data_IF_062804389303
#
_entry.id   IF_062804389303
#
_cell.length_a   1.000
_cell.length_b   1.000
_cell.length_c   1.000
_cell.angle_alpha   90.00
_cell.angle_beta   90.00
_cell.angle_gamma   90.00
#
_symmetry.space_group_name_H-M   'P 1'
#
loop_
_entity.id
_entity.type
_entity.pdbx_description
1 polymer ?
#
# COMPACT_ATOMS: atom_id res chain seq x y z
N UNK A 1 -3.76 1.35 -28.00
CA UNK A 1 -4.35 2.38 -27.44
C UNK A 1 -3.04 3.78 -27.21
N UNK A 2 -4.12 4.98 -27.70
CA UNK A 2 -3.34 6.31 -27.94
C UNK A 2 -3.67 7.43 -26.49
N UNK A 3 -3.81 7.02 -26.09
CA UNK A 3 -4.21 7.57 -24.32
C UNK A 3 -3.00 7.52 -23.77
N UNK A 4 -3.62 8.32 -22.67
CA UNK A 4 -2.20 8.42 -21.33
C UNK A 4 -2.43 6.82 -20.87
N UNK A 5 -0.66 6.52 -20.58
CA UNK A 5 -0.48 5.39 -19.88
C UNK A 5 0.19 5.74 -18.22
N UNK A 6 -1.08 4.68 -16.93
CA UNK A 6 -0.35 5.17 -15.68
C UNK A 6 -0.32 3.46 -15.78
N UNK A 7 1.62 3.92 -15.22
CA UNK A 7 1.84 2.45 -14.45
C UNK A 7 1.60 2.79 -13.00
N UNK A 8 1.12 1.36 -12.25
CA UNK A 8 0.71 1.58 -10.55
C UNK A 8 1.38 -0.08 -10.41
N UNK A 9 1.45 0.44 -8.78
CA UNK A 9 1.92 -1.26 -8.52
C UNK A 9 3.43 -0.99 -8.39
N UNK A 10 3.50 -1.56 -6.34
CA UNK A 10 5.00 -1.46 -6.62
C UNK A 10 6.21 -0.65 -6.76
N UNK A 11 5.37 1.02 -7.02
CA UNK A 11 6.38 1.91 -7.24
C UNK A 11 6.57 3.19 -6.06
N UNK A 12 7.54 3.39 -4.86
CA UNK A 12 7.67 3.82 -3.63
C UNK A 12 9.02 4.70 -4.06
N UNK A 13 10.08 4.48 -5.14
CA UNK A 13 10.72 5.62 -5.33
C UNK A 13 10.87 6.26 -6.68
N UNK A 14 11.81 6.79 -7.08
CA UNK A 14 12.92 7.20 -7.82
C UNK A 14 13.25 6.31 -8.86
N UNK A 15 13.63 5.25 -8.82
CA UNK A 15 14.22 4.39 -9.32
C UNK A 15 12.84 3.35 -10.39
N UNK A 16 12.00 3.13 -9.52
CA UNK A 16 10.44 3.41 -10.26
C UNK A 16 10.25 3.60 -10.57
N UNK A 17 9.92 5.13 -10.64
CA UNK A 17 9.46 5.80 -11.69
C UNK A 17 10.34 5.96 -12.79
N UNK A 18 11.42 5.97 -12.97
CA UNK A 18 12.27 6.05 -13.74
C UNK A 18 12.07 4.84 -14.70
N UNK A 19 12.04 3.44 -14.18
CA UNK A 19 11.40 2.44 -14.33
C UNK A 19 10.39 2.01 -15.38
N UNK A 20 9.11 3.28 -14.55
CA UNK A 20 8.01 3.11 -15.25
C UNK A 20 7.85 3.59 -17.07
N UNK A 21 8.52 4.68 -17.26
CA UNK A 21 8.93 5.64 -17.98
C UNK A 21 9.65 4.76 -19.07
N UNK A 22 10.69 4.17 -18.77
CA UNK A 22 11.63 3.38 -19.50
C UNK A 22 10.57 2.38 -20.39
N UNK A 23 9.13 1.42 -19.56
CA UNK A 23 8.46 0.32 -20.30
C UNK A 23 7.56 1.41 -20.98
N UNK A 24 7.59 3.12 -21.25
CA UNK A 24 6.64 3.82 -22.46
C UNK A 24 5.17 4.27 -21.08
N UNK A 25 5.51 4.10 -19.70
CA UNK A 25 4.30 4.91 -19.29
C UNK A 25 4.26 6.42 -19.33
N UNK A 26 3.39 7.37 -19.62
CA UNK A 26 3.25 8.66 -19.24
C UNK A 26 3.06 9.03 -17.92
N UNK A 27 2.88 8.41 -16.94
CA UNK A 27 2.73 8.68 -15.21
C UNK A 27 3.23 7.22 -14.83
N UNK A 28 3.89 7.82 -13.43
CA UNK A 28 3.49 6.83 -12.11
C UNK A 28 2.71 7.06 -11.43
N UNK A 29 1.95 5.58 -10.94
CA UNK A 29 0.63 6.33 -9.67
C UNK A 29 1.24 5.39 -8.43
N UNK A 30 1.45 6.06 -7.32
CA UNK A 30 2.20 5.61 -6.36
C UNK A 30 1.28 5.92 -5.18
N UNK A 31 0.63 4.57 -3.86
CA UNK A 31 -0.23 4.45 -2.94
C UNK A 31 0.58 4.82 -1.88
N UNK A 32 1.21 3.50 -1.69
CA UNK A 32 1.65 3.57 -0.06
C UNK A 32 2.83 4.17 0.37
N UNK A 33 3.78 4.52 -0.82
CA UNK A 33 4.68 5.07 -0.43
C UNK A 33 3.89 7.24 0.09
N UNK A 34 3.31 7.69 -0.30
CA UNK A 34 2.35 8.37 0.34
C UNK A 34 1.48 8.36 1.67
N UNK A 35 1.21 7.24 1.88
CA UNK A 35 0.75 6.58 3.51
C UNK A 35 1.61 6.93 4.36
N UNK A 36 3.03 6.67 3.85
CA UNK A 36 4.42 7.15 4.55
C UNK A 36 4.83 8.40 4.57
N UNK A 37 3.53 9.66 4.87
CA UNK A 37 4.30 10.99 4.99
C UNK A 37 3.65 11.48 6.30
N UNK A 38 3.99 13.04 6.68
CA UNK A 38 4.09 13.53 7.63
C UNK A 38 2.41 13.71 7.35
N UNK A 39 2.10 14.16 6.58
CA UNK A 39 0.79 14.58 5.83
C UNK A 39 -0.35 14.13 6.10
N UNK A 40 0.03 12.64 5.70
CA UNK A 40 -1.38 11.84 5.62
C UNK A 40 -1.77 11.21 6.84
N UNK A 41 -2.98 11.76 6.68
CA UNK A 41 -4.19 11.55 7.59
C UNK A 41 -4.13 9.58 7.98
N UNK A 42 -2.81 8.90 8.14
CA UNK A 42 -2.97 7.83 8.58
C UNK A 42 -2.07 7.79 10.30
N UNK A 43 -3.34 6.58 10.78
CA UNK A 43 -2.16 6.35 12.14
C UNK A 43 -0.76 6.05 12.16
N UNK A 44 -0.21 6.87 12.97
CA UNK A 44 0.94 6.92 13.49
C UNK A 44 1.40 5.65 13.28
N UNK A 45 1.49 4.53 13.58
CA UNK A 45 1.61 3.21 13.86
C UNK A 45 1.07 2.50 12.26
N UNK A 46 0.11 2.91 11.65
CA UNK A 46 0.16 2.50 10.20
C UNK A 46 1.81 2.83 9.85
N UNK A 47 1.60 4.26 9.87
CA UNK A 47 3.15 4.39 9.05
C UNK A 47 4.38 3.81 9.26
N UNK A 48 5.14 3.82 10.85
CA UNK A 48 5.43 2.81 11.37
C UNK A 48 5.82 1.57 10.61
N UNK A 49 4.85 0.83 10.75
CA UNK A 49 4.28 -0.44 10.53
C UNK A 49 4.86 -0.75 8.32
N UNK A 50 4.49 0.49 8.32
CA UNK A 50 5.07 0.07 6.65
C UNK A 50 6.54 0.71 6.59
N UNK A 51 7.15 1.54 7.29
CA UNK A 51 8.63 1.76 7.43
C UNK A 51 9.30 0.27 7.77
N UNK A 52 8.50 -0.40 8.58
CA UNK A 52 9.61 -1.44 9.35
C UNK A 52 8.76 -2.93 8.80
N UNK A 53 8.07 -3.00 7.49
CA UNK A 53 7.81 -4.21 6.55
C UNK A 53 8.59 -4.22 5.44
N UNK A 54 8.56 -5.66 5.04
CA UNK A 54 9.54 -6.25 3.54
C UNK A 54 7.82 -6.22 2.33
N UNK A 55 8.16 -6.52 1.39
CA UNK A 55 7.57 -6.80 0.73
C UNK A 55 6.42 -8.72 0.90
N UNK A 56 7.72 -9.47 1.57
CA UNK A 56 7.28 -10.50 2.33
C UNK A 56 6.36 -10.62 3.83
N UNK A 57 6.23 -9.66 3.87
CA UNK A 57 5.17 -8.51 5.13
C UNK A 57 3.49 -8.53 4.20
N UNK A 58 3.42 -8.63 3.19
CA UNK A 58 2.57 -8.65 2.30
C UNK A 58 1.24 -9.54 2.19
N UNK A 59 0.25 -10.07 2.85
CA UNK A 59 -0.39 -11.21 2.95
C UNK A 59 -1.65 -10.62 1.30
N UNK A 60 -1.62 -11.65 0.64
CA UNK A 60 -2.62 -11.29 -0.50
C UNK A 60 -3.68 -12.09 -0.13
N UNK A 61 -5.04 -11.80 0.44
CA UNK A 61 -5.93 -13.04 1.26
C UNK A 61 -7.57 -11.91 0.78
N UNK A 62 -8.66 -12.42 0.84
CA UNK A 62 -9.83 -12.03 1.03
C UNK A 62 -10.72 -11.97 2.04
N UNK A 63 -9.86 -12.79 3.19
CA UNK A 63 -10.41 -13.11 4.57
C UNK A 63 -11.21 -11.55 4.92
N UNK A 64 -10.44 -10.83 4.86
CA UNK A 64 -10.52 -8.84 5.19
C UNK A 64 -11.95 -8.42 5.01
N UNK A 65 -11.73 -8.69 3.57
CA UNK A 65 -13.20 -7.95 2.98
C UNK A 65 -13.74 -8.20 1.90
N UNK A 66 -13.98 -9.84 1.94
CA UNK A 66 -14.04 -10.96 1.13
C UNK A 66 -14.15 -10.58 -0.54
N UNK A 67 -13.52 -9.54 -0.70
CA UNK A 67 -12.10 -9.27 -2.08
C UNK A 67 -10.94 -9.28 -1.99
N UNK A 68 -10.38 -10.31 -2.79
CA UNK A 68 -8.97 -9.92 -2.58
C UNK A 68 -8.14 -8.69 -2.32
N UNK A 69 -6.93 -8.49 -1.34
CA UNK A 69 -6.88 -7.26 -1.12
C UNK A 69 -4.70 -7.62 -0.77
N UNK A 70 -4.30 -6.85 -0.86
CA UNK A 70 -3.28 -7.18 0.09
C UNK A 70 -3.00 -6.27 1.39
N UNK A 71 -2.75 -6.59 2.21
CA UNK A 71 -2.47 -6.78 3.95
C UNK A 71 -1.06 -6.79 4.72
N UNK A 72 -0.80 -5.44 5.28
CA UNK A 72 0.41 -6.03 5.94
C UNK A 72 -0.01 -7.02 7.22
N UNK A 73 1.25 -8.16 7.31
CA UNK A 73 0.77 -9.33 8.19
C UNK A 73 0.57 -8.49 9.48
N UNK A 74 1.60 -7.86 9.80
CA UNK A 74 1.64 -7.77 11.49
C UNK A 74 -0.05 -7.03 12.24
N UNK A 75 -0.52 -6.68 10.89
CA UNK A 75 -1.62 -5.24 11.05
C UNK A 75 -2.81 -6.59 11.25
N UNK A 76 -2.99 -7.66 10.12
CA UNK A 76 -3.75 -9.31 10.59
C UNK A 76 -3.20 -10.01 11.38
N UNK A 77 -2.20 -9.93 12.06
CA UNK A 77 -1.77 -10.24 13.25
C UNK A 77 -2.59 -9.78 14.71
N UNK A 78 -2.14 -8.37 14.65
CA UNK A 78 -2.12 -7.69 15.91
C UNK A 78 -4.14 -7.40 15.93
N UNK A 79 -4.97 -7.63 14.79
CA UNK A 79 -6.58 -7.97 14.46
C UNK A 79 -6.54 -9.59 15.43
N UNK A 80 -5.27 -10.62 15.43
CA UNK A 80 -6.23 -11.89 16.15
C UNK A 80 -6.68 -12.72 15.12
N UNK A 81 -5.78 -12.49 13.65
CA UNK A 81 -6.32 -13.55 12.71
C UNK A 81 -5.11 -14.47 12.95
N UNK A 82 -5.75 -15.59 12.23
CA UNK A 82 -4.48 -16.75 12.45
C UNK A 82 -4.14 -16.71 11.10
N UNK A 83 -2.90 -16.36 10.34
CA UNK A 83 -2.73 -16.31 9.01
C UNK A 83 -2.41 -17.89 7.95
N UNK A 84 -2.36 -19.08 9.17
CA UNK A 84 -2.31 -20.05 8.45
C UNK A 84 -3.81 -21.24 8.27
N UNK A 85 -4.60 -20.04 8.69
CA UNK A 85 -6.45 -20.83 8.78
C UNK A 85 -7.11 -19.40 8.18
N UNK A 86 -6.67 -18.50 7.52
CA UNK A 86 -7.36 -17.56 7.03
C UNK A 86 -8.52 -18.61 6.24
N UNK A 87 -9.68 -17.88 6.23
CA UNK A 87 -11.05 -18.21 5.55
C UNK A 87 -10.62 -17.62 4.33
N UNK A 88 -11.37 -18.73 3.38
CA UNK A 88 -11.65 -18.28 1.85
C UNK A 88 -12.27 -18.56 1.78
N UNK A 89 -12.93 -17.40 0.20
CA UNK A 89 -14.58 -18.06 -0.30
C UNK A 89 -15.30 -16.86 0.52
N UNK A 90 -15.47 -16.02 1.64
CA UNK A 90 -16.58 -15.57 1.90
C UNK A 90 -17.61 -14.97 0.89
N UNK A 91 -19.08 -15.45 1.20
CA UNK A 91 -19.30 -14.00 0.59
C UNK A 91 -19.84 -13.28 1.48
N UNK A 92 -19.55 -12.47 0.24
CA UNK A 92 -20.06 -10.71 1.03
C UNK A 92 -21.57 -10.38 1.02
N UNK A 93 -22.36 -10.12 2.35
CA UNK A 93 -23.35 -9.84 2.48
C UNK A 93 -23.51 -8.47 3.17
N UNK A 94 -23.35 -7.18 1.88
CA UNK A 94 -22.91 -6.09 1.55
C UNK A 94 -23.84 -5.04 2.82
N UNK A 95 -25.01 -5.94 3.60
CA UNK A 95 -25.85 -5.35 4.57
C UNK A 95 -25.16 -5.28 6.05
N UNK A 96 -24.91 -6.40 6.02
CA UNK A 96 -24.44 -6.55 7.62
C UNK A 96 -22.99 -6.12 7.87
N UNK A 97 -22.08 -6.35 6.70
CA UNK A 97 -20.36 -5.86 6.60
C UNK A 97 -20.35 -4.77 6.66
N UNK A 98 -21.15 -3.74 6.46
CA UNK A 98 -20.64 -1.96 6.31
C UNK A 98 -20.79 -1.58 7.83
N UNK A 99 -21.14 -2.58 9.03
CA UNK A 99 -21.32 -1.99 9.95
C UNK A 99 -19.88 -2.61 10.90
N UNK A 100 -19.50 -4.05 9.92
CA UNK A 100 -18.59 -4.60 10.74
C UNK A 100 -17.41 -4.15 9.83
N UNK A 101 -17.42 -3.98 8.58
CA UNK A 101 -16.02 -3.18 8.07
C UNK A 101 -15.48 -2.04 8.40
N UNK A 102 -16.11 -0.96 9.06
CA UNK A 102 -15.71 0.10 9.69
C UNK A 102 -15.25 -0.13 11.04
N UNK A 103 -15.24 -1.02 11.87
CA UNK A 103 -13.96 -1.85 12.53
C UNK A 103 -12.92 -2.46 12.28
N UNK A 104 -13.52 -3.30 11.26
CA UNK A 104 -11.91 -3.90 10.49
C UNK A 104 -11.08 -2.71 9.77
N UNK A 105 -11.57 -2.39 8.93
CA UNK A 105 -10.54 -1.26 8.36
C UNK A 105 -9.88 -0.17 9.12
N UNK A 106 -10.44 0.20 10.33
CA UNK A 106 -9.56 0.96 11.36
C UNK A 106 -8.79 0.05 11.58
N UNK A 107 -8.27 -0.80 11.95
CA UNK A 107 -7.32 -1.45 12.62
C UNK A 107 -6.12 -2.33 11.39
N UNK A 108 -7.02 -3.01 10.81
CA UNK A 108 -6.44 -3.74 9.42
C UNK A 108 -5.86 -3.12 8.29
N UNK A 109 -4.67 -2.90 8.01
CA UNK A 109 -3.98 -2.03 7.07
C UNK A 109 -3.34 -2.49 6.02
N UNK A 110 -3.89 -1.96 4.80
CA UNK A 110 -3.34 -2.27 3.52
C UNK A 110 -1.90 -1.44 3.03
N UNK A 111 -0.93 -2.40 2.26
CA UNK A 111 -0.37 -1.71 1.75
C UNK A 111 -0.13 -2.47 0.27
N UNK A 112 0.86 -1.76 -0.61
CA UNK A 112 1.33 -3.03 -1.77
C UNK A 112 2.44 -2.83 -1.45
N UNK A 113 3.66 -4.42 -2.25
CA UNK A 113 4.15 -4.77 -2.02
C UNK A 113 6.02 -4.14 -2.40
N UNK A 114 5.31 -2.80 -2.62
CA UNK A 114 6.63 -1.43 -2.74
C UNK A 114 6.91 -1.42 -1.26
N UNK A 115 6.17 -1.47 -0.25
CA UNK A 115 7.05 -1.19 1.36
C UNK A 115 8.24 -1.79 1.33
N UNK A 116 8.82 -2.60 1.05
CA UNK A 116 10.28 -2.79 0.68
C UNK A 116 11.50 -2.13 0.22
N UNK A 117 11.01 -0.43 -0.05
CA UNK A 117 11.52 0.33 -0.75
C UNK A 117 10.85 1.83 0.51
N UNK A 118 10.21 1.31 1.42
CA UNK A 118 10.04 2.62 1.85
C UNK A 118 10.79 2.25 3.06
N UNK A 119 11.70 3.60 3.99
CA UNK A 119 12.26 3.58 4.76
C UNK A 119 12.42 4.92 5.88
N UNK A 120 11.35 5.78 5.67
CA UNK A 120 11.02 6.88 6.53
C UNK A 120 9.77 7.98 6.36
N UNK A 121 9.60 8.55 7.14
CA UNK A 121 8.06 9.12 6.79
C UNK A 121 8.81 10.31 6.89
N UNK A 122 8.79 11.31 5.51
CA UNK A 122 9.20 12.37 5.37
C UNK A 122 7.44 13.47 5.11
N UNK A 123 7.78 14.95 4.28
CA UNK A 123 6.80 15.25 4.62
C UNK A 123 6.75 15.11 2.68
N UNK A 124 5.54 15.85 2.23
CA UNK A 124 5.15 15.06 0.77
C UNK A 124 6.19 16.33 0.16
N UNK A 125 6.37 17.51 0.25
CA UNK A 125 7.74 17.93 -0.08
C UNK A 125 8.80 17.44 0.16
N UNK A 126 9.52 17.00 0.74
CA UNK A 126 10.59 16.30 0.77
C UNK A 126 10.55 15.28 0.00
N UNK A 127 9.23 14.22 0.18
CA UNK A 127 9.30 12.75 -0.57
C UNK A 127 9.37 13.14 -2.08
N UNK A 128 8.59 14.36 -2.53
CA UNK A 128 8.55 14.49 -4.39
C UNK A 128 9.92 15.40 -4.62
N UNK A 129 10.56 15.99 -3.93
CA UNK A 129 11.98 16.26 -3.92
C UNK A 129 12.73 14.98 -4.71
N UNK A 130 13.18 14.14 -3.53
CA UNK A 130 13.83 12.96 -3.49
C UNK A 130 13.77 11.91 -4.75
N UNK A 131 11.91 11.96 -4.92
CA UNK A 131 11.41 10.96 -5.90
C UNK A 131 11.57 11.94 -7.49
N UNK A 132 12.27 13.13 -7.45
CA UNK A 132 12.17 14.21 -8.51
C UNK A 132 13.46 13.35 -9.30
N UNK A 133 14.53 13.36 -7.78
CA UNK A 133 16.12 13.64 -8.19
C UNK A 133 16.56 12.20 -8.12
N UNK A 134 15.95 11.52 -8.02
CA UNK A 134 16.11 9.75 -8.10
C UNK A 134 15.76 8.98 -9.67
N UNK A 135 14.59 10.28 -10.12
CA UNK A 135 14.11 9.36 -11.29
C UNK A 135 15.00 10.19 -12.31
N UNK A 136 15.59 11.09 -12.06
CA UNK A 136 16.34 11.64 -13.26
C UNK A 136 15.39 12.70 -13.52
N UNK A 137 14.53 13.45 -13.37
CA UNK A 137 13.09 14.49 -14.09
C UNK A 137 13.53 15.86 -13.71
N UNK A 138 14.30 16.44 -14.56
CA UNK A 138 14.50 18.19 -14.34
C UNK A 138 13.46 18.56 -14.17
#
# INVERSE_FOLDING_TARGET
>A
WDGPLVLAGAISDGAGIAGARALGADLAYLGTRFIATREANADPGFKQMIVDSTAADIVYTEAVSGIKGNFLRASLEAAGLDLDTLPTGKKIDMGEELNSESKAWKDIWSAGQGVGSIHDVPSVAELVAKLRDEAGVL
#
